data_IF_740203727914
#
_entry.id   IF_740203727914
#
_cell.length_a   1.000
_cell.length_b   1.000
_cell.length_c   1.000
_cell.angle_alpha   90.00
_cell.angle_beta   90.00
_cell.angle_gamma   90.00
#
_symmetry.space_group_name_H-M   'P 1'
#
loop_
_entity.id
_entity.type
_entity.pdbx_description
1 polymer ?
#
# COMPACT_ATOMS: atom_id res chain seq x y z
N UNK A 1 -8.30 -1.62 16.16
CA UNK A 1 -8.32 -2.84 15.46
C UNK A 1 -9.50 -2.68 14.04
N UNK A 2 -10.50 -2.06 14.48
CA UNK A 2 -11.74 -2.15 13.76
C UNK A 2 -11.15 -1.34 12.53
N UNK A 3 -10.41 0.08 12.76
CA UNK A 3 -10.57 1.34 11.46
C UNK A 3 -10.26 0.73 10.41
N UNK A 4 -9.09 -0.08 10.13
CA UNK A 4 -8.74 -0.89 9.05
C UNK A 4 -9.65 -1.50 8.20
N UNK A 5 -10.42 -2.20 8.90
CA UNK A 5 -11.13 -3.53 8.20
C UNK A 5 -12.40 -2.30 7.20
N UNK A 6 -12.55 -3.61 5.76
CA UNK A 6 -13.29 -3.17 5.00
C UNK A 6 -12.42 -2.91 3.59
N UNK A 7 -12.62 -1.92 2.47
CA UNK A 7 -12.23 -1.78 1.54
C UNK A 7 -11.93 -0.24 1.27
N UNK A 8 -10.90 -0.21 1.03
CA UNK A 8 -10.22 1.42 0.54
C UNK A 8 -10.23 1.61 -1.11
N UNK A 9 -10.43 3.12 -1.48
CA UNK A 9 -10.08 3.18 -2.81
C UNK A 9 -8.97 3.86 -3.42
N UNK A 10 -8.23 3.60 -4.18
CA UNK A 10 -6.88 4.34 -3.97
C UNK A 10 -7.17 6.19 -4.39
N UNK A 11 -6.47 6.81 -3.13
CA UNK A 11 -6.19 8.07 -3.98
C UNK A 11 -5.05 8.40 -4.28
N UNK A 12 -3.64 7.87 -4.28
CA UNK A 12 -2.68 8.30 -4.57
C UNK A 12 -1.50 7.09 -3.88
N UNK A 13 -0.45 6.51 -5.11
CA UNK A 13 0.71 6.29 -4.51
C UNK A 13 1.59 6.81 -4.79
N UNK A 14 2.83 7.15 -3.85
CA UNK A 14 3.86 8.07 -4.80
C UNK A 14 4.91 7.47 -3.62
N UNK A 15 6.59 7.59 -4.20
CA UNK A 15 7.83 7.94 -3.61
C UNK A 15 7.73 9.32 -3.09
N UNK A 16 8.24 9.39 -1.90
CA UNK A 16 9.26 10.69 -1.20
C UNK A 16 10.41 10.50 -0.66
N UNK A 17 11.18 11.49 -1.29
CA UNK A 17 12.58 11.65 -0.93
C UNK A 17 12.71 12.05 0.18
N UNK A 18 13.95 12.14 1.03
CA UNK A 18 14.62 12.66 2.40
C UNK A 18 15.53 14.15 1.74
N UNK A 19 15.52 14.50 0.44
CA UNK A 19 16.73 15.35 -0.51
C UNK A 19 15.32 16.73 -0.97
N UNK A 20 14.32 16.14 -0.42
CA UNK A 20 13.07 17.35 -1.18
C UNK A 20 12.90 17.31 -2.61
N UNK A 21 13.01 16.61 -3.44
CA UNK A 21 12.72 16.08 -4.87
C UNK A 21 11.42 16.07 -4.97
N UNK A 22 10.34 16.16 -6.10
CA UNK A 22 9.13 16.24 -5.96
C UNK A 22 8.83 14.33 -5.97
N UNK A 23 7.91 14.19 -5.62
CA UNK A 23 7.03 13.05 -5.29
C UNK A 23 7.19 11.86 -6.69
N UNK A 24 7.29 10.70 -7.09
CA UNK A 24 7.22 10.10 -8.10
C UNK A 24 5.65 9.16 -7.65
N UNK A 25 5.09 9.14 -8.87
CA UNK A 25 4.15 8.34 -9.24
C UNK A 25 4.34 6.59 -9.89
N UNK A 26 4.22 5.66 -9.09
CA UNK A 26 4.83 4.41 -10.11
C UNK A 26 4.02 4.15 -10.94
N UNK A 27 2.42 3.75 -10.48
CA UNK A 27 1.59 4.02 -11.57
C UNK A 27 1.02 5.15 -12.20
N UNK A 28 1.39 6.15 -11.85
CA UNK A 28 0.92 7.43 -12.26
C UNK A 28 0.08 8.14 -11.61
N UNK A 29 -0.47 9.68 -11.38
CA UNK A 29 -0.99 10.41 -10.27
C UNK A 29 -2.23 10.04 -10.52
N UNK A 30 -3.41 9.70 -11.40
CA UNK A 30 -4.33 9.39 -11.89
C UNK A 30 -4.71 7.60 -11.81
N UNK A 31 -3.41 6.90 -10.89
CA UNK A 31 -3.71 5.34 -10.70
C UNK A 31 -5.04 5.01 -9.73
N UNK A 32 -5.95 3.95 -10.19
CA UNK A 32 -6.92 3.17 -9.64
C UNK A 32 -6.46 2.43 -8.83
N UNK A 33 -7.25 1.60 -8.00
CA UNK A 33 -7.31 1.02 -6.93
C UNK A 33 -8.13 0.38 -5.91
N UNK A 34 -7.76 -1.06 -5.12
CA UNK A 34 -8.46 -0.77 -3.59
C UNK A 34 -7.73 -1.76 -3.27
N UNK A 35 -7.56 -1.92 -1.71
CA UNK A 35 -7.11 -2.45 -0.59
C UNK A 35 -8.26 -3.01 0.17
N UNK A 36 -8.18 -4.45 0.09
CA UNK A 36 -9.09 -5.07 1.37
C UNK A 36 -8.26 -5.11 2.28
N UNK A 37 -9.13 -5.07 3.50
CA UNK A 37 -8.78 -6.03 4.79
C UNK A 37 -9.99 -6.47 4.96
N UNK A 38 -9.77 -8.09 5.72
CA UNK A 38 -10.91 -8.82 5.92
C UNK A 38 -10.54 -8.98 7.80
N UNK A 39 -11.49 -9.29 8.07
CA UNK A 39 -11.73 -9.74 9.71
C UNK A 39 -11.05 -11.54 9.86
N UNK A 40 -10.87 -11.77 8.86
CA UNK A 40 -9.89 -13.06 9.12
C UNK A 40 -8.56 -13.10 8.70
N UNK A 41 -7.84 -11.61 9.03
CA UNK A 41 -6.65 -11.18 8.79
C UNK A 41 -6.00 -11.23 7.47
N UNK A 42 -7.08 -11.52 6.47
CA UNK A 42 -6.09 -11.32 5.19
C UNK A 42 -6.19 -9.46 4.39
N UNK A 43 -5.44 -9.61 3.73
CA UNK A 43 -5.31 -8.43 3.02
C UNK A 43 -5.03 -8.66 1.11
N UNK A 44 -5.45 -7.94 0.60
CA UNK A 44 -5.62 -8.28 -0.77
C UNK A 44 -5.70 -6.53 -1.46
N UNK A 45 -4.70 -5.76 -2.23
CA UNK A 45 -4.43 -4.78 -3.07
C UNK A 45 -4.56 -5.18 -4.13
N UNK A 46 -4.76 -4.19 -4.95
CA UNK A 46 -4.77 -4.03 -6.56
C UNK A 46 -4.52 -2.51 -7.08
N UNK A 47 -3.26 -2.15 -7.25
CA UNK A 47 -3.65 -0.94 -8.09
C UNK A 47 -2.80 -1.25 -9.47
N UNK A 48 -4.00 0.06 -10.20
CA UNK A 48 -3.92 -0.44 -12.04
C UNK A 48 -3.64 1.30 -12.65
N UNK A 49 -2.65 1.43 -13.46
CA UNK A 49 -2.61 2.43 -14.33
C UNK A 49 -4.04 3.09 -14.76
N UNK A 50 -4.10 4.44 -15.04
CA UNK A 50 -5.85 4.81 -15.66
C UNK A 50 -5.82 4.18 -16.43
N UNK A 51 -4.73 3.92 -17.52
CA UNK A 51 -5.33 3.55 -19.52
C UNK A 51 -5.38 1.65 -19.14
N UNK A 52 -5.10 1.19 -17.84
CA UNK A 52 -4.86 -0.18 -17.72
C UNK A 52 -3.62 -0.88 -18.41
N UNK A 53 -2.61 0.16 -18.59
CA UNK A 53 -1.54 -0.66 -19.31
C UNK A 53 -0.86 -1.26 -18.51
N UNK A 54 -0.84 -1.84 -17.19
CA UNK A 54 -0.04 -2.00 -15.96
C UNK A 54 -0.98 -1.92 -14.45
N UNK A 55 -0.41 -3.22 -14.44
CA UNK A 55 -1.07 -3.54 -13.17
C UNK A 55 0.12 -4.10 -11.78
N UNK A 56 -0.40 -3.51 -10.23
CA UNK A 56 0.36 -4.33 -9.39
C UNK A 56 -0.40 -4.38 -8.36
N UNK A 57 -0.39 -5.99 -8.29
CA UNK A 57 -1.44 -6.22 -7.10
C UNK A 57 -0.69 -7.57 -6.20
N UNK A 58 -1.25 -7.41 -5.01
CA UNK A 58 -0.67 -8.86 -4.25
C UNK A 58 -1.65 -9.13 -3.17
N UNK A 59 -1.61 -10.17 -2.10
CA UNK A 59 -2.43 -10.47 -1.01
C UNK A 59 -1.55 -11.62 -0.18
N UNK A 60 -2.34 -11.52 0.97
CA UNK A 60 -1.43 -12.35 2.04
C UNK A 60 -2.30 -12.43 2.99
N UNK A 61 -1.48 -12.09 4.57
CA UNK A 61 -2.05 -11.67 5.68
C UNK A 61 -1.74 -10.74 5.98
N UNK A 62 -2.22 -10.00 7.45
CA UNK A 62 -1.82 -9.18 7.99
C UNK A 62 -1.90 -8.94 9.15
N UNK A 63 -0.65 -8.38 10.05
CA UNK A 63 -1.07 -8.04 11.78
C UNK A 63 -1.14 -6.53 11.77
N UNK A 64 -1.42 -6.59 12.98
CA UNK A 64 -1.19 -5.03 13.40
C UNK A 64 -0.48 -4.64 14.79
N UNK A 65 0.17 -3.85 15.19
CA UNK A 65 0.86 -4.07 16.44
C UNK A 65 1.34 -2.34 16.64
N UNK A 66 1.31 -1.79 17.55
CA UNK A 66 2.12 0.00 17.66
C UNK A 66 1.40 0.75 16.44
N UNK A 67 0.41 1.02 15.83
CA UNK A 67 0.25 1.73 14.57
C UNK A 67 0.60 1.35 13.59
N UNK A 68 1.59 0.01 13.61
CA UNK A 68 1.79 -0.48 12.31
C UNK A 68 0.95 -1.62 11.51
N UNK A 69 0.60 -1.77 10.70
CA UNK A 69 0.57 -3.21 9.67
C UNK A 69 2.07 -3.56 9.66
N UNK A 70 1.72 -5.09 9.14
CA UNK A 70 3.08 -5.83 8.56
C UNK A 70 2.07 -6.29 7.45
N UNK A 71 2.26 -6.45 6.33
CA UNK A 71 1.63 -7.81 5.21
C UNK A 71 3.24 -8.63 5.09
N UNK A 72 2.33 -9.50 5.57
CA UNK A 72 3.03 -11.06 4.77
C UNK A 72 2.47 -11.04 3.42
N UNK A 73 3.73 -10.98 2.44
CA UNK A 73 2.74 -11.33 1.22
C UNK A 73 2.98 -12.45 0.44
N UNK A 74 1.96 -13.09 0.64
CA UNK A 74 1.79 -14.78 0.07
C UNK A 74 1.48 -14.96 -1.76
N UNK A 75 1.01 -13.98 -2.57
CA UNK A 75 0.93 -13.93 -3.99
C UNK A 75 1.47 -12.64 -4.08
N UNK A 76 1.98 -12.28 -5.32
CA UNK A 76 2.09 -10.82 -6.04
C UNK A 76 2.44 -10.73 -7.54
N UNK A 77 2.08 -9.86 -8.20
CA UNK A 77 2.34 -9.90 -10.15
C UNK A 77 4.28 -8.98 -9.84
N UNK A 78 4.63 -8.78 -8.54
CA UNK A 78 5.54 -8.78 -8.56
C UNK A 78 6.40 -9.65 -7.68
N UNK A 79 6.91 -10.79 -8.14
CA UNK A 79 7.35 -12.32 -7.96
C UNK A 79 8.77 -11.79 -6.46
N UNK A 80 9.46 -10.87 -7.00
CA UNK A 80 10.46 -10.44 -5.66
C UNK A 80 9.42 -10.22 -4.77
N UNK A 81 8.50 -9.75 -4.29
CA UNK A 81 7.68 -9.14 -3.15
C UNK A 81 7.47 -10.71 -2.32
N UNK A 82 6.83 -11.82 -3.19
CA UNK A 82 6.26 -13.11 -2.37
C UNK A 82 7.73 -13.49 -1.26
N UNK A 83 6.89 -14.05 -0.15
CA UNK A 83 7.66 -14.42 1.07
C UNK A 83 8.15 -13.01 2.11
N UNK A 84 7.96 -11.70 1.32
CA UNK A 84 8.57 -10.86 2.27
C UNK A 84 7.11 -9.85 3.11
N UNK A 85 7.97 -9.32 4.55
CA UNK A 85 6.70 -8.79 5.65
C UNK A 85 7.01 -7.10 4.55
N UNK A 86 5.59 -6.54 4.66
CA UNK A 86 6.26 -5.00 4.36
C UNK A 86 5.66 -4.48 5.38
N UNK A 87 6.02 -3.58 6.13
CA UNK A 87 5.91 -2.74 7.00
C UNK A 87 5.25 -1.43 6.76
N UNK A 88 4.45 -0.83 7.34
CA UNK A 88 3.30 0.07 7.11
C UNK A 88 2.89 0.78 8.16
N UNK A 89 3.36 2.22 8.54
CA UNK A 89 2.66 2.95 9.41
C UNK A 89 1.34 3.18 8.93
N UNK A 90 0.28 3.26 10.18
CA UNK A 90 -1.14 3.71 9.61
C UNK A 90 -1.37 4.79 9.99
N UNK A 91 -1.76 5.77 9.58
CA UNK A 91 -2.46 7.27 10.02
C UNK A 91 -3.92 6.72 9.40
N UNK A 92 -4.79 6.88 10.18
CA UNK A 92 -6.34 7.33 10.21
C UNK A 92 -7.03 8.08 10.36
N UNK A 93 -7.45 9.06 9.50
CA UNK A 93 -8.44 10.39 9.50
C UNK A 93 -9.72 10.40 9.00
N UNK A 94 -10.60 9.87 9.54
CA UNK A 94 -12.05 10.01 9.47
C UNK A 94 -12.30 8.94 8.00
N UNK A 95 -12.30 9.00 7.22
CA UNK A 95 -12.59 7.86 5.49
C UNK A 95 -11.15 8.14 4.66
N UNK A 96 -10.23 8.84 5.26
CA UNK A 96 -8.84 9.14 5.00
C UNK A 96 -8.15 7.75 5.80
N UNK A 97 -7.31 6.97 4.59
CA UNK A 97 -5.98 5.95 5.08
C UNK A 97 -4.65 6.53 4.62
N UNK A 98 -3.93 6.46 5.59
CA UNK A 98 -2.29 6.68 4.66
C UNK A 98 -1.63 5.69 5.14
N UNK A 99 -0.97 4.70 4.24
CA UNK A 99 0.19 3.74 4.72
C UNK A 99 1.57 4.45 4.33
N UNK A 100 2.53 4.44 5.25
CA UNK A 100 3.72 5.11 4.90
C UNK A 100 4.89 3.71 5.45
N UNK A 101 6.07 3.56 4.65
CA UNK A 101 6.72 2.49 5.17
C UNK A 101 8.41 2.84 4.03
N UNK A 102 8.91 1.54 4.48
CA UNK A 102 10.51 1.50 3.46
C UNK A 102 9.64 1.18 2.32
N UNK A 103 10.19 1.59 0.43
CA UNK A 103 10.02 0.84 -0.28
C UNK A 103 10.36 -0.29 -0.68
N UNK A 104 10.06 -1.12 -1.01
CA UNK A 104 10.20 -2.61 -1.22
C UNK A 104 11.43 -2.82 -1.77
N UNK A 105 11.90 -1.56 -2.69
CA UNK A 105 13.69 -2.05 -2.81
C UNK A 105 14.06 -1.29 -1.80
N UNK A 106 15.30 -2.32 -1.13
CA UNK A 106 16.19 -2.18 -0.29
C UNK A 106 17.63 -1.13 -1.10
N UNK A 107 17.82 0.01 0.08
CA UNK A 107 18.85 0.62 -1.02
C UNK A 107 18.06 2.17 -1.42
N UNK A 108 17.19 1.80 -1.35
CA UNK A 108 16.58 3.37 -1.69
C UNK A 108 16.40 4.27 -0.46
N UNK A 109 16.89 5.52 -1.09
CA UNK A 109 16.67 6.68 -0.12
C UNK A 109 15.46 7.50 0.41
N UNK A 110 14.50 6.07 -0.43
CA UNK A 110 12.99 6.95 -0.64
C UNK A 110 12.01 6.32 0.87
N UNK A 111 10.54 6.80 0.93
CA UNK A 111 9.54 6.17 1.65
C UNK A 111 8.32 6.34 0.50
N UNK A 112 7.57 5.18 0.46
CA UNK A 112 6.73 4.25 0.01
C UNK A 112 5.05 5.11 0.42
N UNK A 113 4.61 6.13 0.23
CA UNK A 113 3.46 6.67 1.03
C UNK A 113 2.18 5.88 -0.47
N UNK A 114 1.38 5.28 0.47
CA UNK A 114 0.02 5.36 -0.40
C UNK A 114 -1.44 5.46 0.50
N UNK A 115 -1.98 6.78 -0.33
CA UNK A 115 -2.98 7.25 0.48
C UNK A 115 -4.45 6.71 -0.33
N UNK A 116 -5.33 6.20 0.77
CA UNK A 116 -6.75 5.71 -0.15
C UNK A 116 -7.99 6.31 1.24
N UNK A 117 -9.26 6.26 0.52
CA UNK A 117 -10.51 6.73 0.98
C UNK A 117 -11.20 5.24 1.37
N UNK A 118 -11.80 5.98 1.95
CA UNK A 118 -12.82 4.83 2.41
C UNK A 118 -13.95 4.24 1.14
N UNK A 119 -14.26 2.69 1.02
CA UNK A 119 -15.01 2.55 -0.03
C UNK A 119 -16.27 2.47 0.26
#
# INVERSE_FOLDING_TARGET
MSGLLGGWRLESWSFLYEDGRPPEFPMGADAKGYILYTPGGQVSATIMRADASECFAYAGRYEIADGTVFHSIELSTNPALVGLRSTRHIKLEGDRLTLSGPDFTAGTNRTQQIVWRRA
#
